data_IF_291374360072
#
_entry.id   IF_291374360072
#
_cell.length_a   1.000
_cell.length_b   1.000
_cell.length_c   1.000
_cell.angle_alpha   90.00
_cell.angle_beta   90.00
_cell.angle_gamma   90.00
#
_symmetry.space_group_name_H-M   'P 1'
#
loop_
_entity.id
_entity.type
_entity.pdbx_description
1 polymer ?
#
# COMPACT_ATOMS: atom_id res chain seq x y z
N UNK A 1 -10.66 46.33 -81.25
CA UNK A 1 -9.21 46.85 -80.77
C UNK A 1 -9.20 47.55 -79.40
N UNK A 2 -8.30 46.98 -78.58
CA UNK A 2 -7.19 47.46 -77.38
C UNK A 2 -7.34 46.59 -76.19
N UNK A 3 -6.28 46.09 -76.23
CA UNK A 3 -5.63 45.01 -75.18
C UNK A 3 -5.36 46.17 -73.82
N UNK A 4 -5.78 45.21 -72.45
CA UNK A 4 -5.11 45.79 -71.36
C UNK A 4 -4.99 44.42 -70.48
N UNK A 5 -3.56 44.06 -70.49
CA UNK A 5 -2.93 43.04 -69.66
C UNK A 5 -3.49 43.14 -68.15
N UNK A 6 -3.14 41.98 -67.31
CA UNK A 6 -3.73 41.94 -66.56
C UNK A 6 -2.70 41.18 -65.68
N UNK A 7 -1.24 41.70 -64.89
CA UNK A 7 -0.51 41.16 -64.26
C UNK A 7 -1.06 39.92 -63.15
N UNK A 8 -0.45 38.70 -63.51
CA UNK A 8 -0.20 37.56 -61.77
C UNK A 8 0.22 38.34 -60.90
N UNK A 9 -0.23 38.65 -59.87
CA UNK A 9 -0.32 39.04 -58.58
C UNK A 9 -0.03 37.17 -57.91
N UNK A 10 1.04 36.68 -57.57
CA UNK A 10 1.50 35.14 -56.16
C UNK A 10 1.11 35.83 -55.64
N UNK A 11 0.07 35.23 -54.99
CA UNK A 11 -0.37 35.24 -52.94
C UNK A 11 0.52 34.21 -52.35
N UNK A 12 1.41 34.43 -52.21
CA UNK A 12 1.96 33.92 -50.66
C UNK A 12 1.71 33.32 -49.99
N UNK A 13 1.00 31.92 -49.65
CA UNK A 13 -0.05 31.57 -48.24
C UNK A 13 1.25 31.36 -47.05
N UNK A 14 1.11 32.24 -46.50
CA UNK A 14 1.33 31.69 -45.14
C UNK A 14 0.92 30.76 -44.29
N UNK A 15 1.39 29.61 -44.18
CA UNK A 15 0.45 28.53 -43.26
C UNK A 15 0.93 28.68 -41.70
N UNK A 16 0.20 29.20 -40.93
CA UNK A 16 0.14 29.39 -39.17
C UNK A 16 0.89 28.09 -39.01
N UNK A 17 1.38 27.89 -37.94
CA UNK A 17 2.04 26.70 -37.51
C UNK A 17 0.87 26.50 -36.63
N UNK A 18 0.54 25.09 -36.99
CA UNK A 18 -0.61 24.12 -36.22
C UNK A 18 -0.18 23.69 -34.81
N UNK A 19 -0.78 24.33 -33.97
CA UNK A 19 -0.20 24.09 -32.24
C UNK A 19 -0.39 22.55 -31.87
N UNK A 20 0.75 21.84 -31.90
CA UNK A 20 0.65 20.59 -31.31
C UNK A 20 -0.55 20.60 -30.33
N UNK A 21 -1.94 20.21 -30.23
CA UNK A 21 -2.66 19.69 -28.81
C UNK A 21 -1.94 18.83 -28.51
N UNK A 22 -1.39 18.91 -26.70
CA UNK A 22 -0.60 17.96 -25.79
C UNK A 22 -1.95 16.80 -25.86
N UNK A 23 -1.50 15.86 -26.12
CA UNK A 23 -2.35 14.63 -25.70
C UNK A 23 -1.62 14.40 -24.47
N UNK A 24 -2.99 14.77 -23.44
CA UNK A 24 -2.87 13.96 -21.98
C UNK A 24 -2.52 12.45 -21.69
N UNK A 25 -2.66 11.54 -22.82
CA UNK A 25 -2.44 10.22 -22.57
C UNK A 25 -1.00 10.05 -22.80
N UNK A 26 0.18 10.69 -23.38
CA UNK A 26 1.31 10.54 -23.49
C UNK A 26 2.28 10.67 -22.00
N UNK A 27 2.71 9.32 -21.53
CA UNK A 27 3.05 9.55 -20.57
C UNK A 27 4.92 10.93 -20.02
N UNK A 28 4.64 11.60 -19.98
CA UNK A 28 5.73 12.90 -19.44
C UNK A 28 7.09 11.70 -19.15
N UNK A 29 8.15 12.57 -20.01
CA UNK A 29 9.43 11.56 -20.14
C UNK A 29 9.57 11.24 -18.62
N UNK A 30 9.70 10.40 -18.41
CA UNK A 30 10.31 9.74 -16.88
C UNK A 30 11.19 10.55 -16.25
N UNK A 31 11.18 11.32 -15.17
CA UNK A 31 12.24 12.03 -14.47
C UNK A 31 12.79 10.39 -13.98
N UNK A 32 14.36 10.34 -14.57
CA UNK A 32 15.34 9.25 -14.43
C UNK A 32 15.07 9.04 -12.75
N UNK A 33 15.26 7.65 -12.53
CA UNK A 33 14.34 6.95 -11.13
C UNK A 33 15.62 7.38 -10.49
N UNK A 34 15.19 7.88 -9.20
CA UNK A 34 16.29 7.95 -7.98
C UNK A 34 16.96 6.69 -7.79
N UNK A 35 18.54 6.50 -7.84
CA UNK A 35 18.60 5.42 -7.88
C UNK A 35 19.73 5.20 -6.10
N UNK A 36 19.89 3.73 -6.54
CA UNK A 36 20.43 4.02 -4.62
C UNK A 36 21.78 4.91 -4.12
N UNK A 37 21.35 5.95 -3.28
CA UNK A 37 22.00 6.57 -2.62
C UNK A 37 21.69 7.12 -0.93
N UNK A 38 21.80 6.10 0.06
CA UNK A 38 21.03 7.20 0.92
C UNK A 38 22.51 8.34 1.63
N UNK A 39 21.88 9.13 1.95
CA UNK A 39 22.40 9.76 3.07
C UNK A 39 24.40 9.32 4.00
N UNK A 40 25.61 9.71 3.71
CA UNK A 40 26.18 8.77 4.16
C UNK A 40 26.09 7.89 5.47
N UNK A 41 25.77 8.84 7.08
CA UNK A 41 25.27 8.60 8.15
C UNK A 41 24.42 7.63 7.65
N UNK A 42 23.34 6.98 6.88
CA UNK A 42 22.75 6.12 7.16
C UNK A 42 23.28 4.82 6.17
N UNK A 43 24.50 4.72 5.47
CA UNK A 43 25.35 3.56 4.91
C UNK A 43 25.24 2.37 6.26
N UNK A 44 25.52 2.62 7.01
CA UNK A 44 26.28 1.48 7.80
C UNK A 44 24.81 0.99 8.72
N UNK A 45 24.18 1.78 9.15
CA UNK A 45 22.96 1.51 9.70
C UNK A 45 22.49 0.64 8.68
N UNK A 46 22.25 0.80 7.52
CA UNK A 46 20.97 0.00 6.82
C UNK A 46 21.59 -1.44 6.28
N UNK A 47 23.23 -1.43 6.45
CA UNK A 47 24.02 -2.21 5.99
C UNK A 47 23.64 -3.46 7.25
N UNK A 48 24.04 -2.92 8.30
CA UNK A 48 23.49 -3.28 9.40
C UNK A 48 21.99 -4.15 9.60
N UNK A 49 20.84 -3.14 8.80
CA UNK A 49 19.83 -4.05 8.97
C UNK A 49 19.35 -5.03 7.85
N UNK A 50 20.22 -5.33 7.14
CA UNK A 50 20.10 -5.62 5.69
C UNK A 50 20.60 -7.60 6.25
N UNK A 51 21.90 -7.03 6.83
CA UNK A 51 22.77 -8.07 7.53
C UNK A 51 21.84 -8.94 8.16
N UNK A 52 20.89 -7.97 9.49
CA UNK A 52 20.16 -8.99 10.32
C UNK A 52 19.10 -9.71 9.45
N UNK A 53 17.95 -8.84 8.62
CA UNK A 53 17.28 -9.59 8.21
C UNK A 53 17.60 -10.88 7.06
N UNK A 54 18.67 -10.87 6.66
CA UNK A 54 19.15 -12.20 6.13
C UNK A 54 19.88 -13.29 7.26
N UNK A 55 19.96 -12.83 8.22
CA UNK A 55 20.45 -13.88 8.85
C UNK A 55 19.67 -14.43 9.51
N UNK A 56 18.20 -13.90 9.93
CA UNK A 56 16.95 -13.97 10.67
C UNK A 56 16.43 -14.72 9.95
N UNK A 57 15.96 -14.77 8.33
CA UNK A 57 15.08 -15.31 7.90
C UNK A 57 15.73 -15.97 6.69
N UNK A 58 15.92 -17.56 6.94
CA UNK A 58 15.83 -18.41 6.10
C UNK A 58 15.20 -18.55 4.63
N UNK A 59 14.74 -17.83 4.68
CA UNK A 59 13.40 -18.26 3.30
C UNK A 59 13.23 -16.55 2.97
N UNK A 60 14.11 -15.52 3.24
CA UNK A 60 13.97 -13.90 2.78
C UNK A 60 13.38 -13.91 1.65
N UNK A 61 14.45 -14.79 0.14
CA UNK A 61 14.25 -14.68 -0.93
C UNK A 61 13.26 -15.98 -1.80
N UNK A 62 12.76 -16.74 -1.16
CA UNK A 62 11.98 -17.53 -1.72
C UNK A 62 10.44 -17.02 -1.38
N UNK A 63 10.28 -16.34 0.00
CA UNK A 63 8.99 -16.25 0.58
C UNK A 63 8.43 -15.11 -0.64
N UNK A 64 7.07 -15.48 -1.49
CA UNK A 64 6.35 -14.59 -2.22
C UNK A 64 5.34 -13.78 -1.98
N UNK A 65 4.72 -13.27 -0.73
CA UNK A 65 3.87 -12.68 -0.38
C UNK A 65 4.11 -11.41 0.28
N UNK A 66 5.00 -10.62 0.35
CA UNK A 66 5.44 -9.73 0.84
C UNK A 66 4.22 -8.57 0.18
N UNK A 67 4.16 -7.25 0.47
CA UNK A 67 3.28 -6.55 0.43
C UNK A 67 3.95 -5.95 -1.16
N UNK A 68 4.90 -5.70 -1.99
CA UNK A 68 6.16 -6.28 -2.98
C UNK A 68 5.32 -6.75 -3.85
N UNK A 69 5.32 -7.80 -3.28
CA UNK A 69 4.53 -9.08 -4.18
C UNK A 69 3.08 -9.12 -4.48
N UNK A 70 2.23 -8.75 -3.62
CA UNK A 70 1.35 -8.69 -3.58
C UNK A 70 0.94 -7.12 -4.90
N UNK A 71 1.76 -6.31 -4.54
CA UNK A 71 1.64 -5.11 -5.04
C UNK A 71 1.72 -5.43 -6.74
N UNK A 72 3.04 -6.22 -6.82
CA UNK A 72 2.85 -6.63 -8.31
C UNK A 72 2.24 -7.88 -8.60
N UNK A 73 1.56 -8.35 -8.03
CA UNK A 73 0.71 -9.46 -8.77
C UNK A 73 -0.71 -8.75 -8.98
N UNK A 74 -0.88 -7.32 -7.91
CA UNK A 74 -1.94 -7.19 -8.31
C UNK A 74 -1.93 -5.21 -9.27
N UNK A 75 -1.00 -5.60 -10.06
CA UNK A 75 -0.96 -4.44 -11.03
C UNK A 75 -0.54 -3.13 -10.49
N UNK A 76 -0.48 -2.74 -8.93
CA UNK A 76 -0.28 -1.68 -8.27
C UNK A 76 -0.85 -1.13 -7.56
N UNK A 77 -1.79 -2.01 -7.17
CA UNK A 77 -3.29 -1.89 -6.36
C UNK A 77 -3.42 -2.72 -5.19
N UNK A 78 -3.98 -2.31 -4.15
CA UNK A 78 -4.32 -3.53 -2.58
C UNK A 78 -5.41 -3.21 -2.42
N UNK A 79 -6.35 -4.50 -2.31
CA UNK A 79 -7.46 -4.72 -1.99
C UNK A 79 -7.44 -5.15 -0.40
N UNK A 80 -8.43 -4.37 0.53
CA UNK A 80 -8.10 -4.76 1.96
C UNK A 80 -9.50 -5.18 2.17
N UNK A 81 -10.08 -5.60 2.90
CA UNK A 81 -10.89 -6.44 4.57
C UNK A 81 -11.03 -6.53 5.20
N UNK A 82 -11.40 -5.63 6.20
CA UNK A 82 -11.81 -5.20 7.21
C UNK A 82 -12.34 -6.45 8.14
N UNK A 83 -11.78 -7.13 9.24
CA UNK A 83 -12.51 -7.74 10.23
C UNK A 83 -12.89 -6.88 11.06
N UNK A 84 -14.35 -6.59 12.08
CA UNK A 84 -14.70 -5.75 13.08
C UNK A 84 -14.53 -6.60 14.08
N UNK A 85 -13.79 -7.05 15.06
CA UNK A 85 -14.08 -8.04 15.98
C UNK A 85 -14.48 -7.05 17.25
N UNK A 86 -15.39 -6.42 17.33
CA UNK A 86 -16.17 -5.49 18.30
C UNK A 86 -17.53 -5.70 18.26
N UNK A 87 -18.27 -5.70 19.12
CA UNK A 87 -19.73 -5.51 19.52
C UNK A 87 -20.15 -4.08 19.41
N UNK A 88 -19.17 -2.75 19.67
CA UNK A 88 -19.22 -1.61 18.95
C UNK A 88 -19.98 -0.85 17.54
N UNK A 89 -21.18 -0.38 17.41
CA UNK A 89 -21.65 0.05 16.46
C UNK A 89 -20.61 0.89 15.26
N UNK A 90 -20.65 0.35 14.09
CA UNK A 90 -20.14 1.25 13.23
C UNK A 90 -21.33 1.57 11.99
N UNK A 91 -21.37 3.14 12.20
CA UNK A 91 -22.03 3.83 11.19
C UNK A 91 -21.37 3.94 9.50
N UNK A 92 -22.28 4.15 8.50
CA UNK A 92 -21.52 4.37 7.50
C UNK A 92 -20.47 5.50 7.73
N UNK A 93 -20.48 7.07 8.31
CA UNK A 93 -19.63 7.71 8.34
C UNK A 93 -18.44 6.95 9.00
N UNK A 94 -18.75 6.17 10.32
CA UNK A 94 -17.25 5.59 10.42
C UNK A 94 -16.34 4.37 9.86
N UNK A 95 -17.21 3.87 8.99
CA UNK A 95 -16.87 2.76 8.10
C UNK A 95 -16.04 4.13 6.99
N UNK A 96 -16.43 5.20 6.47
CA UNK A 96 -16.14 5.53 5.33
C UNK A 96 -14.49 6.37 5.80
N UNK A 97 -14.48 6.81 7.45
CA UNK A 97 -13.46 7.45 8.06
C UNK A 97 -12.37 6.39 8.53
N UNK A 98 -12.71 5.24 8.41
CA UNK A 98 -11.53 3.67 8.56
C UNK A 98 -11.36 3.49 7.32
N UNK A 99 -11.91 3.80 6.28
CA UNK A 99 -11.48 3.69 4.48
C UNK A 99 -10.35 4.91 4.42
N UNK A 100 -10.81 5.87 5.07
CA UNK A 100 -9.88 7.14 4.34
C UNK A 100 -8.65 6.79 5.35
N UNK A 101 -8.71 6.91 6.41
CA UNK A 101 -7.55 6.41 7.23
C UNK A 101 -6.59 5.31 7.05
N UNK A 102 -6.79 4.21 6.59
CA UNK A 102 -6.10 3.06 6.20
C UNK A 102 -5.47 3.53 4.75
N UNK A 103 -6.29 4.48 3.66
CA UNK A 103 -5.20 4.74 2.44
C UNK A 103 -4.46 6.11 2.66
N UNK A 104 -4.70 6.66 3.73
CA UNK A 104 -3.91 7.74 4.00
C UNK A 104 -2.03 7.51 4.63
N UNK A 105 -2.66 6.24 5.31
CA UNK A 105 -1.54 5.41 6.47
C UNK A 105 -0.99 4.85 5.13
N UNK A 106 -1.19 3.69 4.18
CA UNK A 106 -0.78 3.27 3.25
C UNK A 106 0.07 4.14 2.20
N UNK A 107 -0.66 4.89 1.94
CA UNK A 107 -0.07 6.31 1.16
C UNK A 107 1.53 6.32 1.51
N UNK A 108 1.58 6.72 2.74
CA UNK A 108 3.19 7.36 3.11
C UNK A 108 4.03 6.42 2.81
N UNK A 109 3.66 5.15 2.84
CA UNK A 109 4.54 4.06 2.65
C UNK A 109 5.41 4.15 1.33
N UNK A 110 3.88 4.00 0.55
CA UNK A 110 3.88 3.70 -1.26
C UNK A 110 4.52 5.32 -1.67
N UNK A 111 4.70 6.42 -0.87
CA UNK A 111 4.75 7.74 -1.45
C UNK A 111 6.72 7.66 -0.89
N UNK A 112 7.15 6.78 -0.11
CA UNK A 112 8.48 7.01 0.22
C UNK A 112 9.66 6.09 -1.07
N UNK A 113 8.65 4.93 -2.21
CA UNK A 113 9.32 4.30 -2.86
C UNK A 113 9.01 4.53 -4.29
N UNK A 114 7.67 5.72 -4.27
CA UNK A 114 7.37 6.14 -5.87
C UNK A 114 8.62 7.02 -6.49
N UNK A 115 8.79 6.43 -7.60
CA UNK A 115 10.21 6.91 -8.53
C UNK A 115 11.27 6.76 -8.18
N UNK A 116 11.74 5.78 -7.32
CA UNK A 116 12.64 5.51 -6.48
C UNK A 116 13.12 3.64 -7.34
N UNK A 117 14.25 3.99 -7.93
CA UNK A 117 14.64 2.09 -8.23
C UNK A 117 14.08 1.40 -9.12
N UNK A 118 13.20 1.98 -10.47
CA UNK A 118 12.50 1.46 -10.73
C UNK A 118 11.35 1.31 -10.55
N UNK A 119 11.09 1.47 -9.18
CA UNK A 119 9.95 0.88 -8.83
C UNK A 119 8.37 1.16 -9.71
N UNK A 120 7.85 0.37 -10.14
CA UNK A 120 6.88 1.01 -11.94
C UNK A 120 5.61 1.56 -10.81
N UNK A 121 5.41 1.88 -10.08
CA UNK A 121 3.75 2.75 -9.83
C UNK A 121 4.23 3.88 -9.24
N UNK A 122 3.90 5.08 -9.79
CA UNK A 122 3.76 6.51 -9.24
C UNK A 122 2.50 6.81 -7.69
N UNK A 123 1.41 5.60 -8.35
CA UNK A 123 0.42 5.77 -7.41
C UNK A 123 -0.31 4.23 -6.82
N UNK A 124 -0.68 3.82 -5.74
CA UNK A 124 -1.13 2.61 -5.32
C UNK A 124 -2.65 2.83 -4.75
N UNK A 125 -3.62 2.45 -5.60
CA UNK A 125 -4.52 2.78 -4.88
C UNK A 125 -5.01 1.97 -3.91
N UNK A 126 -5.78 1.93 -2.99
CA UNK A 126 -6.28 0.90 -1.86
C UNK A 126 -7.77 1.61 -2.16
N UNK A 127 -8.19 -0.33 -1.95
CA UNK A 127 -9.58 -0.54 -2.00
C UNK A 127 -10.18 -0.88 -0.88
N UNK A 128 -10.97 -0.70 -0.23
CA UNK A 128 -11.79 -1.46 0.77
C UNK A 128 -12.73 -2.10 0.31
N UNK A 129 -12.58 -3.78 0.14
CA UNK A 129 -14.00 -4.27 -1.02
C UNK A 129 -14.12 -5.16 0.23
N UNK A 130 -14.31 -5.62 1.34
CA UNK A 130 -15.56 -5.98 2.11
C UNK A 130 -14.76 -5.96 3.89
N UNK A 131 -15.92 -6.39 4.60
CA UNK A 131 -16.07 -6.47 5.85
C UNK A 131 -17.00 -7.61 7.07
N UNK A 132 -16.05 -7.78 7.95
CA UNK A 132 -16.06 -9.09 8.27
C UNK A 132 -16.82 -8.32 9.99
N UNK A 133 -17.63 -8.88 10.02
CA UNK A 133 -18.59 -8.76 11.32
C UNK A 133 -19.59 -10.17 12.24
N UNK A 134 -19.57 -10.46 13.55
CA UNK A 134 -19.87 -11.44 14.13
C UNK A 134 -21.61 -11.45 13.92
N UNK A 135 -21.74 -10.07 14.16
CA UNK A 135 -23.35 -9.47 13.97
C UNK A 135 -23.67 -8.46 12.89
N UNK A 136 -24.40 -9.10 11.74
CA UNK A 136 -24.65 -7.79 10.89
C UNK A 136 -25.62 -6.67 11.37
N UNK A 137 -26.07 -6.04 12.33
CA UNK A 137 -26.89 -5.62 13.11
C UNK A 137 -25.57 -4.52 13.76
N UNK A 138 -24.48 -4.78 14.19
CA UNK A 138 -23.55 -4.25 14.23
C UNK A 138 -23.19 -3.00 13.20
N UNK A 139 -23.24 -3.34 12.25
CA UNK A 139 -23.34 -2.31 10.72
C UNK A 139 -24.15 -1.55 10.88
N UNK A 140 -24.48 -0.22 11.01
CA UNK A 140 -25.48 0.68 11.12
C UNK A 140 -25.87 1.23 9.63
N UNK A 141 -25.70 0.56 8.29
CA UNK A 141 -25.97 0.97 7.23
C UNK A 141 -26.10 -0.68 6.16
N UNK A 142 -26.82 0.20 5.02
CA UNK A 142 -26.79 -1.07 4.34
C UNK A 142 -26.87 -1.13 3.00
N UNK A 143 -25.60 -0.18 2.86
CA UNK A 143 -25.25 -0.25 1.18
C UNK A 143 -24.62 -1.18 0.61
N UNK A 144 -24.00 -1.30 -0.63
CA UNK A 144 -23.60 -2.31 -1.07
C UNK A 144 -22.09 -1.59 -1.91
N UNK A 145 -21.52 -1.03 -1.26
CA UNK A 145 -20.09 0.00 -1.63
C UNK A 145 -19.32 -1.44 -1.30
N UNK A 146 -19.17 -2.33 -0.47
CA UNK A 146 -18.44 -3.66 0.21
C UNK A 146 -19.22 -4.55 0.33
N UNK A 147 -18.60 -5.75 0.40
CA UNK A 147 -19.07 -7.16 0.65
C UNK A 147 -19.19 -7.07 1.99
N UNK A 148 -20.03 -7.84 3.09
CA UNK A 148 -20.43 -8.15 3.95
C UNK A 148 -20.23 -9.88 4.57
N UNK A 149 -19.32 -9.55 5.58
CA UNK A 149 -19.01 -11.51 6.19
C UNK A 149 -19.77 -11.67 7.34
N UNK A 150 -20.56 -12.10 7.56
CA UNK A 150 -21.18 -12.27 9.05
C UNK A 150 -21.40 -13.65 9.32
N UNK A 151 -21.08 -14.73 8.60
CA UNK A 151 -20.96 -15.97 9.30
C UNK A 151 -19.90 -17.13 8.78
N UNK A 152 -19.26 -16.07 9.22
CA UNK A 152 -17.53 -16.74 8.54
C UNK A 152 -16.57 -16.22 9.61
N UNK A 153 -16.45 -17.31 10.78
CA UNK A 153 -15.72 -17.21 11.77
C UNK A 153 -14.17 -18.08 11.46
N UNK A 154 -13.18 -17.42 12.61
CA UNK A 154 -12.06 -18.23 11.96
C UNK A 154 -12.04 -19.27 13.28
N UNK A 155 -11.02 -19.96 13.41
CA UNK A 155 -10.77 -21.12 14.84
C UNK A 155 -10.91 -20.47 16.19
N UNK A 156 -10.85 -19.01 16.49
CA UNK A 156 -10.94 -18.54 17.77
C UNK A 156 -12.51 -17.74 17.46
N UNK A 157 -13.33 -17.86 16.12
CA UNK A 157 -14.27 -17.68 16.68
C UNK A 157 -14.75 -16.01 16.53
N UNK A 158 -13.46 -15.58 15.95
CA UNK A 158 -13.55 -13.77 15.63
C UNK A 158 -14.13 -13.63 14.14
N UNK A 159 -14.65 -12.91 13.92
CA UNK A 159 -15.04 -12.90 12.21
C UNK A 159 -14.16 -12.78 11.34
N UNK A 160 -14.50 -13.09 9.96
CA UNK A 160 -13.40 -13.37 9.26
C UNK A 160 -13.67 -12.65 7.68
N UNK A 161 -13.22 -12.14 7.15
CA UNK A 161 -13.28 -12.17 5.70
C UNK A 161 -13.63 -13.60 4.76
N UNK A 162 -13.89 -14.10 3.50
CA UNK A 162 -14.10 -15.07 3.42
C UNK A 162 -12.82 -15.60 2.63
N UNK A 163 -12.21 -16.73 3.75
CA UNK A 163 -10.58 -17.69 3.27
C UNK A 163 -10.48 -17.59 1.48
N UNK A 164 -11.52 -18.08 0.68
CA UNK A 164 -11.53 -17.96 -0.55
C UNK A 164 -11.09 -17.00 -1.31
N UNK A 165 -11.10 -15.74 -0.70
CA UNK A 165 -10.56 -14.51 -1.49
C UNK A 165 -9.63 -14.01 -0.93
N UNK A 166 -8.91 -14.41 0.46
CA UNK A 166 -7.69 -13.49 0.80
C UNK A 166 -6.18 -14.70 0.05
N UNK A 167 -5.85 -13.40 0.06
CA UNK A 167 -4.05 -13.55 -0.84
C UNK A 167 -3.64 -14.57 0.09
N UNK A 168 -3.52 -14.44 1.47
CA UNK A 168 -2.74 -14.89 2.18
C UNK A 168 -3.42 -16.81 2.04
N UNK A 169 -4.30 -17.08 2.16
CA UNK A 169 -4.40 -18.27 1.80
C UNK A 169 -4.50 -18.55 0.02
N UNK A 170 -4.52 -17.97 -0.75
CA UNK A 170 -4.15 -18.04 -1.68
C UNK A 170 -3.06 -17.33 -2.84
N UNK A 171 -1.83 -17.90 -2.33
CA UNK A 171 -1.05 -17.21 -2.97
C UNK A 171 0.18 -17.87 -4.07
N UNK A 172 -0.77 -18.83 -4.87
CA UNK A 172 -0.76 -19.12 -5.84
C UNK A 172 -1.47 -17.95 -7.22
N UNK A 173 -2.02 -17.41 -6.42
CA UNK A 173 -3.32 -16.76 -7.23
C UNK A 173 -4.80 -17.01 -7.84
N UNK A 174 -4.82 -18.71 -7.39
CA UNK A 174 -5.96 -19.12 -7.47
C UNK A 174 -7.19 -18.84 -7.15
N UNK A 175 -8.04 -17.89 -7.24
CA UNK A 175 -9.51 -17.59 -6.77
C UNK A 175 -10.47 -17.94 -7.30
N UNK A 176 -10.51 -18.88 -7.99
CA UNK A 176 -11.73 -19.81 -8.65
C UNK A 176 -12.69 -19.71 -7.38
N UNK A 177 -12.17 -19.96 -6.47
CA UNK A 177 -13.40 -20.47 -5.58
C UNK A 177 -14.11 -18.83 -4.85
N UNK A 178 -13.57 -17.81 -4.79
CA UNK A 178 -13.64 -16.64 -4.40
C UNK A 178 -14.78 -16.24 -5.34
N UNK A 179 -16.40 -15.71 -4.90
CA UNK A 179 -17.30 -14.78 -4.99
C UNK A 179 -17.10 -13.73 -5.98
N UNK A 180 -17.09 -13.79 -7.07
CA UNK A 180 -16.37 -12.69 -8.00
C UNK A 180 -15.35 -13.01 -8.34
N UNK A 181 -14.42 -14.16 -8.03
CA UNK A 181 -12.94 -14.22 -8.40
C UNK A 181 -11.75 -13.75 -8.15
N UNK A 182 -11.17 -13.10 -8.92
CA UNK A 182 -10.15 -12.52 -8.86
C UNK A 182 -10.46 -11.03 -8.88
N UNK A 183 -11.52 -10.84 -9.43
CA UNK A 183 -11.72 -8.99 -9.12
C UNK A 183 -12.16 -8.73 -7.59
N UNK A 184 -12.69 -9.50 -7.02
CA UNK A 184 -13.06 -9.20 -5.35
C UNK A 184 -12.02 -10.24 -4.48
N UNK A 185 -11.03 -10.40 -4.84
CA UNK A 185 -10.47 -10.96 -3.41
C UNK A 185 -9.71 -9.75 -3.32
N UNK A 186 -8.92 -10.11 -2.10
CA UNK A 186 -8.68 -9.12 -0.91
C UNK A 186 -6.71 -9.64 -0.94
N UNK A 187 -5.99 -8.85 -0.86
CA UNK A 187 -4.84 -8.95 -0.75
C UNK A 187 -3.76 -8.79 1.13
N UNK A 188 -4.62 -7.87 1.66
CA UNK A 188 -4.57 -7.69 3.29
C UNK A 188 -5.80 -7.64 3.57
N UNK A 189 -5.79 -7.88 5.14
CA UNK A 189 -6.62 -8.01 6.31
C UNK A 189 -6.59 -7.00 7.35
N UNK A 190 -7.10 -6.41 7.60
CA UNK A 190 -7.26 -4.86 9.00
C UNK A 190 -8.34 -5.41 9.89
N UNK A 191 -7.97 -6.03 11.14
CA UNK A 191 -8.50 -6.61 11.84
C UNK A 191 -8.33 -5.64 12.98
N UNK A 192 -9.49 -5.16 13.55
CA UNK A 192 -9.83 -4.17 14.55
C UNK A 192 -10.57 -4.81 15.90
N UNK A 193 -9.69 -5.54 16.37
CA UNK A 193 -10.29 -6.26 17.67
C UNK A 193 -10.33 -5.50 19.03
N UNK A 194 -11.63 -5.58 19.75
CA UNK A 194 -12.04 -4.99 21.12
C UNK A 194 -10.56 -5.15 21.99
N UNK A 195 -10.52 -4.04 22.71
CA UNK A 195 -9.31 -4.47 23.83
C UNK A 195 -8.24 -4.65 23.41
N UNK A 196 -7.65 -5.03 21.98
CA UNK A 196 -6.29 -5.08 22.12
C UNK A 196 -5.51 -4.42 21.92
N UNK A 197 -4.24 -4.64 23.13
CA UNK A 197 -3.27 -3.52 22.83
C UNK A 197 -2.04 -3.95 22.48
N UNK A 198 -1.36 -2.91 21.60
CA UNK A 198 -0.47 -3.35 20.70
C UNK A 198 -0.72 -3.24 19.37
N UNK A 199 0.20 -4.07 18.32
CA UNK A 199 -0.49 -4.29 17.07
C UNK A 199 0.53 -5.55 16.65
N UNK A 200 -0.06 -6.33 15.90
CA UNK A 200 0.44 -7.17 15.10
C UNK A 200 0.87 -7.44 13.52
N UNK A 201 1.32 -7.28 12.58
CA UNK A 201 1.54 -7.43 10.90
C UNK A 201 2.23 -8.02 10.32
N UNK A 202 2.38 -8.22 9.30
CA UNK A 202 2.67 -9.30 8.29
C UNK A 202 2.29 -9.42 6.71
N UNK A 203 2.65 -10.23 6.08
CA UNK A 203 2.08 -10.22 4.75
C UNK A 203 0.32 -10.60 4.40
N UNK A 204 -0.79 -11.07 6.15
CA UNK A 204 -1.89 -11.29 5.93
C UNK A 204 -2.29 -10.00 6.23
N UNK A 205 -1.69 -8.57 6.45
CA UNK A 205 -2.37 -7.39 6.54
C UNK A 205 -1.99 -7.08 8.29
N UNK A 206 -2.61 -6.20 9.42
CA UNK A 206 -2.46 -5.53 10.18
C UNK A 206 -3.81 -6.11 11.76
N UNK A 207 -3.27 -5.90 12.26
CA UNK A 207 -4.62 -6.12 13.65
C UNK A 207 -3.74 -4.87 14.72
N UNK A 208 -4.74 -4.10 14.86
CA UNK A 208 -4.93 -3.42 15.84
C UNK A 208 -5.98 -3.17 16.84
N UNK A 209 -6.01 -2.75 17.87
CA UNK A 209 -7.12 -2.09 19.15
C UNK A 209 -8.06 -1.41 18.28
N UNK A 210 -9.36 -1.77 18.18
CA UNK A 210 -10.64 -0.93 17.24
C UNK A 210 -10.44 -0.10 17.93
N UNK A 211 -10.88 0.54 19.01
CA UNK A 211 -11.03 1.58 20.06
C UNK A 211 -9.57 2.70 19.85
N UNK A 212 -8.62 2.15 19.65
CA UNK A 212 -7.14 2.74 19.13
C UNK A 212 -7.70 3.84 17.47
N UNK A 213 -7.91 2.27 16.88
CA UNK A 213 -7.91 3.17 15.85
C UNK A 213 -9.21 3.85 15.26
N UNK A 214 -9.99 4.16 15.93
CA UNK A 214 -11.63 4.61 15.84
C UNK A 214 -10.66 5.98 16.21
N UNK A 215 -10.18 5.89 17.46
CA UNK A 215 -9.31 7.14 18.46
C UNK A 215 -8.42 8.17 17.66
N UNK A 216 -7.60 7.02 16.96
CA UNK A 216 -6.46 7.91 15.97
C UNK A 216 -6.76 8.04 14.71
N UNK A 217 -8.11 7.43 14.25
CA UNK A 217 -8.43 7.89 12.24
C UNK A 217 -8.29 9.12 11.87
N UNK A 218 -8.34 10.30 12.63
CA UNK A 218 -8.70 11.48 11.77
C UNK A 218 -7.17 11.83 11.76
N UNK A 219 -6.21 10.96 12.77
CA UNK A 219 -4.65 11.47 13.00
C UNK A 219 -3.77 11.53 12.01
N UNK A 220 -2.93 12.62 11.84
CA UNK A 220 -1.99 12.17 10.54
C UNK A 220 -0.88 10.64 10.31
N UNK A 221 -0.41 10.95 11.62
CA UNK A 221 0.44 9.50 11.67
C UNK A 221 -0.48 8.70 12.63
N UNK A 222 -1.11 7.40 12.36
CA UNK A 222 -1.41 6.23 13.10
C UNK A 222 -0.58 5.66 13.62
N UNK A 223 0.17 5.60 14.65
CA UNK A 223 1.46 5.20 14.67
C UNK A 223 1.53 3.60 14.74
N UNK A 224 0.53 2.82 15.60
CA UNK A 224 0.62 2.20 15.32
C UNK A 224 0.27 1.21 14.50
N UNK A 225 -0.56 1.36 13.26
CA UNK A 225 -1.03 0.81 12.19
C UNK A 225 0.14 1.16 11.20
N UNK A 226 0.77 1.87 11.00
CA UNK A 226 2.37 2.45 10.12
C UNK A 226 3.37 1.52 10.50
N UNK A 227 3.43 1.39 11.92
CA UNK A 227 4.28 0.32 12.15
C UNK A 227 4.10 -1.40 11.92
N UNK A 228 2.56 -1.63 11.70
CA UNK A 228 2.54 -2.93 11.19
C UNK A 228 2.50 -2.97 9.58
N UNK A 229 2.21 -2.07 9.11
CA UNK A 229 2.23 -1.39 7.73
C UNK A 229 3.98 -2.42 7.27
N UNK A 230 5.10 -1.14 8.18
CA UNK A 230 6.06 -1.73 7.61
C UNK A 230 6.29 -3.40 7.61
N UNK A 231 5.93 -4.37 8.47
CA UNK A 231 5.93 -5.43 8.56
C UNK A 231 5.43 -6.04 7.24
N UNK A 232 4.44 -5.73 6.29
CA UNK A 232 3.76 -6.26 5.33
C UNK A 232 4.85 -6.22 4.81
N UNK A 233 5.89 -5.38 4.52
CA UNK A 233 7.02 -5.34 3.48
C UNK A 233 8.02 -5.64 3.74
N UNK A 234 8.29 -6.30 4.66
CA UNK A 234 9.27 -7.21 5.28
C UNK A 234 10.45 -6.37 6.34
N UNK A 235 9.60 -5.03 6.81
CA UNK A 235 10.70 -4.76 7.85
C UNK A 235 10.54 -5.10 8.94
N UNK A 236 11.72 -5.13 10.07
CA UNK A 236 11.83 -5.78 10.89
C UNK A 236 11.49 -5.29 11.88
N UNK A 237 10.87 -5.72 13.47
CA UNK A 237 10.67 -5.85 14.99
C UNK A 237 12.20 -4.93 15.30
N UNK A 238 12.44 -3.91 16.56
CA UNK A 238 14.04 -3.72 17.24
C UNK A 238 13.85 -3.92 18.35
N UNK A 239 13.30 -4.93 19.22
CA UNK A 239 12.91 -5.09 20.12
C UNK A 239 14.67 -5.28 21.29
N UNK A 240 15.32 -5.62 20.83
CA UNK A 240 16.66 -6.41 21.61
C UNK A 240 17.97 -5.95 21.28
N UNK A 241 18.05 -4.75 20.11
CA UNK A 241 19.34 -4.49 19.19
C UNK A 241 18.45 -3.23 18.26
N UNK A 242 19.76 -2.57 17.65
CA UNK A 242 19.51 -1.31 17.30
C UNK A 242 21.13 -1.02 16.36
N UNK A 243 20.27 -0.33 15.35
CA UNK A 243 21.30 -0.68 14.26
C UNK A 243 22.41 0.79 14.68
N UNK A 244 23.90 1.03 14.27
CA UNK A 244 24.76 1.79 14.77
C UNK A 244 24.34 3.55 14.29
N UNK A 245 24.53 4.28 15.18
CA UNK A 245 24.32 5.69 14.82
C UNK A 245 22.74 6.10 14.59
N UNK A 246 21.83 5.09 15.08
CA UNK A 246 20.30 5.61 14.53
C UNK A 246 19.39 5.86 15.74
N UNK A 247 18.67 7.39 16.40
CA UNK A 247 18.24 7.13 17.54
C UNK A 247 16.64 6.32 17.51
N UNK A 248 16.07 7.42 16.95
CA UNK A 248 14.75 6.64 16.73
C UNK A 248 13.77 6.34 15.37
N UNK A 249 13.14 5.51 15.11
CA UNK A 249 12.44 5.25 13.80
C UNK A 249 11.55 4.57 14.04
N UNK A 250 10.62 4.48 13.48
CA UNK A 250 8.86 3.55 13.45
C UNK A 250 9.36 2.45 13.76
N UNK A 251 10.23 1.36 13.32
CA UNK A 251 10.31 -0.24 12.93
C UNK A 251 10.57 0.07 14.47
N UNK A 252 11.49 0.69 15.61
CA UNK A 252 11.68 0.86 16.91
C UNK A 252 10.09 1.06 17.81
N UNK A 253 10.03 0.43 17.72
CA UNK A 253 8.75 0.71 18.64
C UNK A 253 8.41 1.36 19.88
N UNK A 254 8.18 2.64 19.90
CA UNK A 254 7.89 3.55 21.00
C UNK A 254 9.26 4.08 20.85
N UNK A 255 10.10 4.34 19.81
CA UNK A 255 11.11 5.64 19.59
C UNK A 255 10.24 6.26 18.46
N UNK A 256 10.08 6.28 17.76
CA UNK A 256 8.88 7.37 17.22
C UNK A 256 7.44 7.01 16.29
N UNK A 257 6.87 8.21 16.32
CA UNK A 257 5.20 7.80 16.52
C UNK A 257 4.92 8.35 14.97
N UNK A 258 5.72 7.98 13.69
CA UNK A 258 5.87 8.75 12.42
C UNK A 258 6.65 8.00 11.83
N UNK A 259 6.09 7.69 10.47
CA UNK A 259 7.68 7.46 9.39
C UNK A 259 8.95 8.20 9.08
N UNK A 260 9.78 7.61 9.79
CA UNK A 260 11.13 8.92 9.91
C UNK A 260 11.99 8.48 8.38
N UNK A 261 12.90 9.24 8.62
CA UNK A 261 13.80 8.80 7.14
C UNK A 261 14.75 8.17 7.27
N UNK A 262 14.87 7.36 8.35
CA UNK A 262 15.62 6.40 8.14
C UNK A 262 14.58 4.85 8.04
N UNK A 263 13.06 4.68 7.94
CA UNK A 263 12.18 4.00 8.20
C UNK A 263 12.18 3.46 6.34
N UNK A 264 11.94 5.14 5.79
CA UNK A 264 11.60 4.91 4.32
C UNK A 264 13.41 4.87 3.70
N UNK A 265 14.35 4.95 4.08
CA UNK A 265 15.63 4.09 3.24
C UNK A 265 16.01 2.88 3.51
N UNK A 266 15.39 1.87 4.82
CA UNK A 266 15.16 0.77 4.94
C UNK A 266 13.94 0.14 3.91
N UNK A 267 13.09 1.10 4.13
CA UNK A 267 11.69 0.37 3.05
C UNK A 267 12.25 0.49 1.63
N UNK A 268 13.09 1.92 1.08
CA UNK A 268 13.62 1.27 -0.35
C UNK A 268 15.21 0.88 -0.52
N UNK A 269 15.69 -0.20 0.76
CA UNK A 269 16.55 -0.80 0.54
C UNK A 269 15.92 -2.51 0.83
N UNK A 270 15.00 -2.66 1.20
CA UNK A 270 14.07 -4.00 1.04
C UNK A 270 14.08 -4.10 -0.28
N UNK A 271 13.25 -2.92 -1.05
CA UNK A 271 12.92 -3.11 -2.65
C UNK A 271 14.02 -3.15 -3.29
N UNK A 272 15.33 -2.53 -3.26
CA UNK A 272 16.29 -2.93 -4.00
C UNK A 272 16.82 -3.94 -4.05
N UNK A 273 16.79 -5.41 -3.09
CA UNK A 273 17.50 -6.38 -2.92
C UNK A 273 16.04 -7.34 -3.35
N UNK A 274 14.56 -6.95 -3.47
CA UNK A 274 13.69 -8.02 -3.92
C UNK A 274 13.19 -7.43 -5.55
N UNK A 275 13.71 -6.52 -5.82
CA UNK A 275 12.80 -5.99 -7.28
C UNK A 275 13.61 -6.56 -8.25
N UNK A 276 14.44 -7.34 -8.70
CA UNK A 276 15.02 -7.84 -9.48
C UNK A 276 13.61 -9.69 -9.85
N UNK A 277 13.64 -9.98 -8.68
CA UNK A 277 12.36 -11.11 -8.82
C UNK A 277 11.53 -10.52 -10.00
N UNK A 278 11.35 -9.60 -10.25
CA UNK A 278 10.38 -8.59 -10.90
C UNK A 278 10.83 -8.30 -12.16
N UNK A 279 12.20 -8.70 -12.44
CA UNK A 279 12.35 -8.25 -14.04
C UNK A 279 12.64 -6.64 -13.65
N UNK A 280 13.28 -6.23 -12.80
CA UNK A 280 13.68 -4.65 -12.22
C UNK A 280 14.86 -4.61 -12.24
#
# INVERSE_FOLDING_TARGET
>A
MVSLAVGALTVIGLTAPAQAATDPSRPAAAAAAEAWNPPAQLVQPLDEVWRHVESTYPDLYGFKNYGWDQLMANKGRIAYCVRWESDQPVTAQLRDEIHTALRRQSKKWIDSVAGFDNFPYAQVPVDIVGWAVKDRSTLQWTDNSVDIYTNVLDGGGAPQCAPDCGRFFHQNGDYTKCPGGAARHYDQSLWLTKGFQGGAGGDWGQRIGSEYLVGARGQEDIHILEHEMGHTYGLDDFYDWTPTGVGGFLMKAGSATYITEFDKWMYRDFWRHVKSRYGL
#
